data_IF_867708799110
#
_entry.id   IF_867708799110
#
_cell.length_a   1.000
_cell.length_b   1.000
_cell.length_c   1.000
_cell.angle_alpha   90.00
_cell.angle_beta   90.00
_cell.angle_gamma   90.00
#
_symmetry.space_group_name_H-M   'P 1'
#
loop_
_entity.id
_entity.type
_entity.pdbx_description
1 polymer ?
#
# COMPACT_ATOMS: atom_id res chain seq x y z
N UNK A 1 -18.23 -1.78 2.83
CA UNK A 1 -17.53 -2.82 1.36
C UNK A 1 -16.53 -2.06 0.85
N UNK A 2 -15.38 -2.44 0.46
CA UNK A 2 -13.96 -1.93 0.54
C UNK A 2 -13.64 -2.29 -1.42
N UNK A 3 -13.43 -1.36 -1.80
CA UNK A 3 -13.32 -1.42 -3.57
C UNK A 3 -11.77 -1.95 -3.87
N UNK A 4 -11.77 -2.68 -4.90
CA UNK A 4 -10.19 -2.92 -4.84
C UNK A 4 -9.55 -2.28 -5.84
N UNK A 5 -8.38 -1.07 -5.72
CA UNK A 5 -7.45 -0.04 -6.15
C UNK A 5 -7.49 -0.40 -7.99
N UNK A 6 -6.55 -1.61 -7.46
CA UNK A 6 -6.61 -3.03 -8.74
C UNK A 6 -7.76 -2.74 -10.00
N UNK A 7 -8.42 -4.10 -9.47
CA UNK A 7 -9.31 -4.59 -10.80
C UNK A 7 -10.95 -4.11 -10.29
N UNK A 8 -11.11 -3.00 -9.14
CA UNK A 8 -12.05 -2.40 -9.75
C UNK A 8 -13.41 -3.23 -8.26
N UNK A 9 -12.76 -4.44 -8.01
CA UNK A 9 -14.19 -5.22 -7.93
C UNK A 9 -14.09 -4.83 -6.26
N UNK A 10 -15.90 -5.18 -6.08
CA UNK A 10 -16.27 -4.90 -4.58
C UNK A 10 -15.84 -6.25 -3.75
N UNK A 11 -15.72 -5.89 -2.62
CA UNK A 11 -15.12 -6.81 -1.42
C UNK A 11 -15.99 -6.65 0.11
N UNK A 12 -15.59 -7.63 1.13
CA UNK A 12 -15.86 -7.26 2.15
C UNK A 12 -15.23 -6.09 2.67
N UNK A 13 -15.36 -5.32 3.73
CA UNK A 13 -13.94 -4.51 4.85
C UNK A 13 -13.51 -5.13 5.60
N UNK A 14 -13.42 -6.99 5.49
CA UNK A 14 -12.87 -7.57 6.46
C UNK A 14 -11.56 -8.14 5.95
N UNK A 15 -11.96 -8.38 4.69
CA UNK A 15 -10.67 -8.97 3.66
C UNK A 15 -9.38 -7.92 3.56
N UNK A 16 -8.71 -8.51 3.85
CA UNK A 16 -7.08 -7.95 3.55
C UNK A 16 -7.00 -7.75 2.18
N UNK A 17 -7.52 -8.73 1.33
CA UNK A 17 -7.22 -9.02 0.13
C UNK A 17 -8.35 -9.11 -0.97
N UNK A 18 -8.28 -8.91 -2.03
CA UNK A 18 -9.30 -8.63 -2.92
C UNK A 18 -9.32 -10.38 -3.89
N UNK A 19 -10.46 -11.27 -3.20
CA UNK A 19 -11.15 -12.40 -4.11
C UNK A 19 -10.76 -11.92 -5.54
N UNK A 20 -10.99 -11.36 -6.27
CA UNK A 20 -10.85 -11.60 -7.62
C UNK A 20 -9.56 -11.58 -8.47
N UNK A 21 -8.48 -10.70 -8.19
CA UNK A 21 -7.18 -10.68 -8.17
C UNK A 21 -5.80 -10.80 -7.36
N UNK A 22 -5.97 -10.75 -6.02
CA UNK A 22 -5.02 -11.05 -4.68
C UNK A 22 -4.18 -10.20 -4.54
N UNK A 23 -4.63 -8.34 -5.00
CA UNK A 23 -4.44 -7.18 -4.35
C UNK A 23 -4.79 -6.56 -3.07
N UNK A 24 -3.72 -6.39 -2.22
CA UNK A 24 -4.12 -5.85 -0.93
C UNK A 24 -4.88 -4.96 -0.78
N UNK A 25 -6.18 -4.84 0.25
CA UNK A 25 -7.30 -4.17 0.40
C UNK A 25 -7.14 -2.80 1.48
N UNK A 26 -6.04 -2.95 2.09
CA UNK A 26 -5.88 -2.48 3.27
C UNK A 26 -4.54 -2.12 3.42
N UNK A 27 -3.89 -0.54 3.33
CA UNK A 27 -2.74 -0.07 3.46
C UNK A 27 -1.92 -0.36 4.43
N UNK A 28 -0.81 -0.79 5.05
CA UNK A 28 0.32 -0.36 6.28
C UNK A 28 1.24 -0.39 6.07
N UNK A 29 2.29 -0.34 7.01
CA UNK A 29 3.43 -0.15 6.99
C UNK A 29 3.71 -1.73 6.58
N UNK A 30 5.43 -1.83 5.66
CA UNK A 30 5.70 -2.94 5.45
C UNK A 30 7.43 -3.11 6.49
N UNK A 31 7.49 -2.03 7.25
CA UNK A 31 8.68 -2.15 8.32
C UNK A 31 7.82 -2.94 10.02
N UNK A 32 8.23 -3.91 10.17
CA UNK A 32 8.34 -5.36 11.23
C UNK A 32 8.75 -4.09 12.12
N UNK A 33 9.64 -3.59 12.28
CA UNK A 33 9.98 -2.27 13.79
C UNK A 33 9.31 -1.77 13.99
N UNK A 34 8.43 -1.19 12.93
CA UNK A 34 7.58 0.39 13.39
C UNK A 34 6.38 -0.11 14.21
N UNK A 35 5.89 1.01 14.82
CA UNK A 35 4.63 0.85 15.98
C UNK A 35 3.49 0.74 14.97
N UNK A 36 3.48 1.49 13.55
CA UNK A 36 2.25 1.20 13.01
C UNK A 36 2.02 -0.06 12.35
N UNK A 37 3.03 -1.16 11.89
CA UNK A 37 3.08 -2.54 11.86
C UNK A 37 2.62 -2.99 13.17
N UNK A 38 3.51 -2.99 14.35
CA UNK A 38 3.20 -3.73 15.44
C UNK A 38 1.80 -3.39 15.85
N UNK A 39 0.65 -2.65 15.69
CA UNK A 39 -0.26 -1.71 16.11
C UNK A 39 -1.05 -2.42 14.92
N UNK A 40 -1.02 -2.80 14.10
CA UNK A 40 -1.75 -3.16 12.57
C UNK A 40 -2.44 -1.80 12.35
N UNK A 41 -2.07 -0.97 12.10
CA UNK A 41 -2.41 0.50 11.97
C UNK A 41 -2.73 0.79 10.85
N UNK A 42 -3.91 1.02 10.21
CA UNK A 42 -4.68 1.02 8.42
C UNK A 42 -3.56 2.39 8.44
N UNK A 43 -3.14 2.77 7.36
CA UNK A 43 -2.71 4.02 6.48
C UNK A 43 -3.93 4.27 5.51
N UNK A 44 -3.71 5.61 5.12
CA UNK A 44 -4.43 6.25 3.78
C UNK A 44 -4.34 5.34 2.43
N UNK A 45 -5.19 5.10 1.92
CA UNK A 45 -4.74 4.60 0.58
C UNK A 45 -3.76 5.32 -0.49
N UNK A 46 -3.31 6.17 -0.49
CA UNK A 46 -2.74 7.31 -0.63
C UNK A 46 -1.16 7.36 -0.13
N UNK A 47 -1.19 6.98 0.86
CA UNK A 47 0.32 6.84 1.07
C UNK A 47 1.23 5.73 1.42
N UNK A 48 1.87 6.80 0.21
CA UNK A 48 3.16 5.74 -0.70
C UNK A 48 3.92 4.83 0.31
N UNK A 49 4.48 5.66 1.72
CA UNK A 49 5.30 5.78 2.81
C UNK A 49 4.85 5.82 4.08
N UNK A 50 5.24 5.15 4.92
CA UNK A 50 4.86 5.41 6.82
C UNK A 50 5.17 6.76 6.99
N UNK A 51 4.04 7.39 7.62
CA UNK A 51 4.68 8.57 8.31
C UNK A 51 5.17 8.86 9.42
N UNK A 52 5.81 7.50 10.03
CA UNK A 52 6.28 6.89 11.48
C UNK A 52 7.61 6.27 10.99
N UNK A 53 8.06 6.11 10.24
CA UNK A 53 9.56 5.48 9.95
C UNK A 53 9.37 5.54 8.43
N UNK A 54 9.27 6.37 7.67
CA UNK A 54 9.60 6.27 6.50
C UNK A 54 9.92 5.01 5.37
N UNK A 55 9.45 4.30 6.33
CA UNK A 55 9.69 2.89 5.16
C UNK A 55 8.38 2.39 4.00
N UNK A 56 8.39 2.08 2.83
CA UNK A 56 7.27 2.12 2.60
C UNK A 56 6.17 1.33 2.79
N UNK A 57 4.76 1.51 2.34
CA UNK A 57 3.50 0.77 2.65
C UNK A 57 3.53 -0.15 1.77
N UNK A 58 2.30 -1.40 2.15
CA UNK A 58 2.21 -2.45 1.15
C UNK A 58 1.63 -1.56 -0.04
N UNK A 59 0.82 -0.70 -0.26
CA UNK A 59 0.20 -0.35 -1.01
C UNK A 59 1.22 0.20 -2.16
N UNK A 60 2.16 0.85 -1.99
CA UNK A 60 3.54 1.47 -2.58
C UNK A 60 4.14 0.12 -3.41
N UNK A 61 4.49 -1.23 -2.24
CA UNK A 61 5.13 -2.27 -2.76
C UNK A 61 4.40 -2.77 -3.73
N UNK A 62 3.14 -2.73 -3.78
CA UNK A 62 1.63 -3.35 -4.85
C UNK A 62 1.64 -2.34 -6.01
N UNK A 63 2.58 -1.23 -6.08
CA UNK A 63 2.30 -0.31 -7.15
C UNK A 63 0.91 0.25 -7.10
N UNK A 64 0.02 0.52 -5.79
CA UNK A 64 -1.18 1.25 -5.82
C UNK A 64 -1.41 2.74 -5.40
N UNK A 65 -0.15 3.03 -4.33
CA UNK A 65 0.25 4.18 -4.47
C UNK A 65 1.60 4.50 -4.78
N UNK A 66 1.93 5.62 -5.01
CA UNK A 66 3.01 6.21 -5.45
C UNK A 66 3.24 7.83 -5.01
N UNK A 67 4.96 7.98 -5.12
CA UNK A 67 5.22 9.43 -4.54
C UNK A 67 5.30 9.94 -6.16
N UNK A 68 5.02 10.85 -5.78
CA UNK A 68 5.89 12.43 -7.31
C UNK A 68 7.33 12.33 -7.29
N UNK A 69 7.91 11.90 -6.16
CA UNK A 69 9.21 11.63 -6.06
C UNK A 69 9.82 10.49 -6.29
N UNK A 70 9.01 9.29 -7.17
CA UNK A 70 9.57 8.56 -7.46
C UNK A 70 9.54 8.15 -8.84
N UNK A 71 11.31 8.13 -8.81
CA UNK A 71 12.20 8.26 -10.51
C UNK A 71 11.79 7.01 -10.90
N UNK A 72 11.57 7.17 -11.92
CA UNK A 72 11.42 5.44 -13.12
C UNK A 72 12.46 5.48 -13.26
N UNK A 73 13.09 3.97 -13.12
CA UNK A 73 14.44 3.27 -13.67
C UNK A 73 14.66 3.67 -14.77
N UNK A 74 13.45 4.25 -16.05
CA UNK A 74 13.41 4.70 -17.30
C UNK A 74 14.21 6.45 -17.04
N UNK A 75 13.71 7.00 -16.06
CA UNK A 75 14.25 8.13 -15.73
C UNK A 75 16.02 8.41 -15.14
N UNK A 76 16.20 7.07 -14.87
CA UNK A 76 17.70 7.03 -13.80
C UNK A 76 18.86 7.26 -14.87
N UNK A 77 19.62 8.06 -14.31
CA UNK A 77 21.04 8.15 -15.44
C UNK A 77 22.15 7.09 -15.09
N UNK A 78 21.98 5.72 -15.55
CA UNK A 78 23.09 5.10 -15.76
C UNK A 78 22.86 4.07 -14.24
#
# INVERSE_FOLDING_TARGET
MKKCLRCKHNNNDENNYCIKCGAPLKNVCTNVRCPNWENNNQLPDEAAFCPLCGSETLFKTYGLASSSLDIKDEDLPF
#
